data_IF_159302442909
#
_entry.id   IF_159302442909
#
_cell.length_a   1.000
_cell.length_b   1.000
_cell.length_c   1.000
_cell.angle_alpha   90.00
_cell.angle_beta   90.00
_cell.angle_gamma   90.00
#
_symmetry.space_group_name_H-M   'P 1'
#
loop_
_entity.id
_entity.type
_entity.pdbx_description
1 polymer ?
#
# COMPACT_ATOMS: atom_id res chain seq x y z
N UNK A 1 -7.36 -5.54 -27.47
CA UNK A 1 -7.63 -5.68 -26.17
C UNK A 1 -6.75 -5.44 -25.19
N UNK A 2 -7.02 -4.59 -24.41
CA UNK A 2 -5.54 -4.19 -23.05
C UNK A 2 -5.88 -5.05 -21.98
N UNK A 3 -4.35 -5.66 -22.18
CA UNK A 3 -3.58 -6.76 -21.52
C UNK A 3 -4.47 -6.26 -19.97
N UNK A 4 -5.35 -6.51 -19.02
CA UNK A 4 -5.53 -6.54 -17.88
C UNK A 4 -3.68 -7.11 -17.15
N UNK A 5 -3.08 -5.80 -16.77
CA UNK A 5 -1.92 -5.79 -15.69
C UNK A 5 -2.95 -6.00 -14.77
N UNK A 6 -2.83 -7.52 -14.18
CA UNK A 6 -3.66 -8.02 -12.49
C UNK A 6 -3.28 -6.99 -11.81
N UNK A 7 -4.47 -5.94 -11.99
CA UNK A 7 -4.68 -5.09 -10.75
C UNK A 7 -4.79 -5.93 -9.17
N UNK A 8 -4.82 -5.49 -8.35
CA UNK A 8 -4.48 -5.47 -7.11
C UNK A 8 -6.54 -6.02 -6.98
N UNK A 9 -7.39 -6.65 -6.55
CA UNK A 9 -8.39 -6.89 -6.14
C UNK A 9 -8.57 -5.29 -5.39
N UNK A 10 -9.62 -4.53 -5.47
CA UNK A 10 -10.24 -3.59 -4.61
C UNK A 10 -10.33 -4.05 -3.12
N UNK A 11 -10.60 -5.33 -2.61
CA UNK A 11 -10.29 -5.90 -1.11
C UNK A 11 -8.97 -5.65 -0.29
N UNK A 12 -8.54 -6.38 -1.18
CA UNK A 12 -7.04 -6.17 -1.21
C UNK A 12 -6.51 -4.81 -1.19
N UNK A 13 -6.65 -4.07 -2.24
CA UNK A 13 -6.04 -2.68 -1.84
C UNK A 13 -6.40 -2.03 -0.19
N UNK A 14 -7.74 -2.38 -0.57
CA UNK A 14 -8.37 -1.91 0.69
C UNK A 14 -7.81 -2.54 2.13
N UNK A 15 -7.10 -3.23 2.18
CA UNK A 15 -7.12 -4.01 3.59
C UNK A 15 -5.27 -3.72 4.03
N UNK A 16 -3.87 -3.26 2.79
CA UNK A 16 -3.61 -3.15 2.49
C UNK A 16 -3.68 -1.38 3.31
N UNK A 17 -4.53 -0.43 3.06
CA UNK A 17 -4.02 0.85 3.24
C UNK A 17 -5.14 0.79 4.24
N UNK A 18 -5.86 0.25 4.79
CA UNK A 18 -6.58 0.22 5.95
C UNK A 18 -5.61 -0.39 7.05
N UNK A 19 -4.61 -1.27 6.98
CA UNK A 19 -3.64 -1.72 7.94
C UNK A 19 -2.49 -1.04 8.23
N UNK A 20 -1.74 -0.29 6.87
CA UNK A 20 -0.85 1.03 6.52
C UNK A 20 -1.48 2.04 7.64
N UNK A 21 -2.41 2.73 7.91
CA UNK A 21 -3.32 3.43 8.26
C UNK A 21 -3.05 3.51 10.18
N UNK A 22 -3.75 2.48 10.14
CA UNK A 22 -4.48 1.35 11.52
C UNK A 22 -3.14 0.90 12.06
N UNK A 23 -2.00 0.84 11.65
CA UNK A 23 -0.50 0.30 12.21
C UNK A 23 -0.26 0.75 13.52
N UNK A 24 -0.65 2.11 13.60
CA UNK A 24 -0.38 3.11 15.11
C UNK A 24 -1.30 2.46 15.91
N UNK A 25 -1.02 2.11 17.43
CA UNK A 25 -2.10 1.62 18.84
C UNK A 25 -2.58 3.06 19.39
N UNK A 26 -1.73 3.81 19.01
CA UNK A 26 -2.14 5.38 19.72
C UNK A 26 -3.03 6.43 19.51
N UNK A 27 -3.97 7.10 20.10
CA UNK A 27 -4.81 7.82 19.68
C UNK A 27 -3.98 8.83 18.98
N UNK A 28 -4.57 9.56 17.65
CA UNK A 28 -3.85 10.23 16.62
C UNK A 28 -4.89 11.34 16.13
N UNK A 29 -4.37 12.63 15.88
CA UNK A 29 -4.82 13.68 15.07
C UNK A 29 -5.71 13.40 13.83
N UNK A 30 -6.76 14.48 13.55
CA UNK A 30 -7.23 13.63 12.10
C UNK A 30 -6.27 14.18 11.24
N UNK A 31 -6.12 15.45 11.49
CA UNK A 31 -4.62 15.67 10.57
C UNK A 31 -3.52 14.49 10.54
N UNK A 32 -3.20 14.26 11.01
CA UNK A 32 -2.63 13.12 11.00
C UNK A 32 -2.56 11.58 9.89
N UNK A 33 -4.02 11.74 10.84
CA UNK A 33 -5.09 10.55 9.85
C UNK A 33 -4.87 10.33 8.44
N UNK A 34 -5.54 12.08 8.03
CA UNK A 34 -5.50 11.98 6.61
C UNK A 34 -4.56 12.03 5.83
N UNK A 35 -2.79 12.31 6.50
CA UNK A 35 -1.58 12.74 6.10
C UNK A 35 -1.33 11.49 5.61
N UNK A 36 -1.48 10.37 6.99
CA UNK A 36 -0.89 8.94 7.26
C UNK A 36 -1.50 8.32 5.61
N UNK A 37 -3.13 8.36 5.54
CA UNK A 37 -3.90 7.96 4.43
C UNK A 37 -2.72 8.18 3.21
N UNK A 38 -2.85 9.64 2.72
CA UNK A 38 -1.94 9.91 1.92
C UNK A 38 -0.74 8.93 1.14
N UNK A 39 0.11 9.03 2.72
CA UNK A 39 1.25 8.23 2.42
C UNK A 39 1.18 6.99 2.09
N UNK A 40 0.07 5.96 2.88
CA UNK A 40 -0.46 4.58 2.68
C UNK A 40 -0.56 4.55 0.87
N UNK A 41 -1.28 5.24 0.59
CA UNK A 41 -2.21 5.33 -0.53
C UNK A 41 -0.86 5.83 -2.00
N UNK A 42 -0.07 6.68 -1.99
CA UNK A 42 1.15 6.65 -2.50
C UNK A 42 1.79 6.03 -2.53
N UNK A 43 2.25 4.93 -1.09
CA UNK A 43 3.32 3.97 -1.37
C UNK A 43 2.43 2.69 -1.68
N UNK A 44 1.10 2.41 -1.90
CA UNK A 44 0.54 1.49 -2.70
C UNK A 44 0.72 1.84 -4.15
N UNK A 45 0.48 2.26 -4.71
CA UNK A 45 0.38 2.92 -6.29
C UNK A 45 1.78 3.17 -6.51
N UNK A 46 2.98 3.44 -5.72
CA UNK A 46 4.01 3.37 -6.13
C UNK A 46 4.50 1.73 -6.28
N UNK A 47 4.28 1.03 -5.46
CA UNK A 47 4.31 -0.56 -5.45
C UNK A 47 3.71 -1.29 -6.14
N UNK A 48 2.52 -1.22 -6.66
CA UNK A 48 1.74 -1.97 -7.50
C UNK A 48 2.23 -1.81 -9.01
N UNK A 49 3.35 -0.60 -9.48
CA UNK A 49 3.37 -0.58 -10.56
C UNK A 49 5.29 -1.40 -10.53
N UNK A 50 5.62 -2.05 -9.34
CA UNK A 50 7.13 -2.82 -9.24
C UNK A 50 6.94 -3.91 -8.80
N UNK A 51 5.50 -4.42 -8.14
CA UNK A 51 4.82 -5.89 -7.59
C UNK A 51 3.91 -5.99 -8.07
N UNK A 52 3.85 -6.87 -9.18
CA UNK A 52 2.64 -7.48 -9.76
C UNK A 52 1.67 -8.32 -8.75
N UNK A 53 0.48 -8.45 -8.65
CA UNK A 53 -0.31 -9.24 -7.57
C UNK A 53 0.46 -10.66 -7.69
N UNK A 54 0.85 -11.37 -8.66
CA UNK A 54 1.30 -12.67 -8.43
C UNK A 54 2.42 -12.44 -7.40
N UNK A 55 3.21 -11.45 -7.66
CA UNK A 55 4.59 -11.18 -6.65
C UNK A 55 4.24 -11.17 -5.31
N UNK A 56 2.76 -10.63 -5.54
CA UNK A 56 2.03 -10.12 -3.53
C UNK A 56 1.99 -11.66 -2.77
N UNK A 57 1.15 -12.42 -4.00
CA UNK A 57 0.46 -13.68 -3.38
C UNK A 57 1.74 -14.80 -2.78
N UNK A 58 2.72 -14.54 -3.67
CA UNK A 58 3.71 -15.84 -3.54
C UNK A 58 5.31 -15.56 -2.84
N UNK A 59 5.21 -13.67 -2.73
CA UNK A 59 6.32 -13.14 -2.04
C UNK A 59 5.75 -12.01 -1.20
N UNK A 60 5.23 -12.49 -0.19
CA UNK A 60 4.96 -11.06 0.91
C UNK A 60 6.18 -10.07 1.46
N UNK A 61 7.31 -10.70 1.34
CA UNK A 61 7.88 -9.87 1.94
C UNK A 61 9.11 -8.68 0.42
N UNK A 62 9.23 -9.41 -0.61
CA UNK A 62 9.10 -8.18 -1.39
C UNK A 62 7.97 -7.56 -1.54
N UNK A 63 7.01 -7.74 -1.62
CA UNK A 63 5.67 -6.65 -1.29
C UNK A 63 6.48 -5.70 -0.29
N UNK A 64 6.58 -6.24 1.12
CA UNK A 64 6.58 -5.58 2.31
C UNK A 64 7.86 -4.77 1.93
N UNK A 65 8.94 -5.28 1.94
CA UNK A 65 10.06 -3.90 1.49
C UNK A 65 9.79 -2.78 0.61
N UNK A 66 9.19 -3.43 -0.54
CA UNK A 66 8.67 -2.41 -1.65
C UNK A 66 8.09 -1.32 -0.71
N UNK A 67 7.12 -1.61 -0.59
CA UNK A 67 6.03 -0.62 0.07
C UNK A 67 6.61 -0.11 1.34
N UNK A 68 7.39 -0.66 1.98
CA UNK A 68 8.21 0.12 3.35
C UNK A 68 8.54 1.38 2.41
N UNK A 69 9.97 1.01 1.55
CA UNK A 69 10.84 2.00 0.55
C UNK A 69 9.71 2.81 -0.19
N UNK A 70 8.84 2.70 -0.18
CA UNK A 70 8.00 3.86 -0.99
C UNK A 70 7.14 4.78 -0.06
N UNK A 71 7.16 4.39 0.90
CA UNK A 71 6.02 4.81 2.23
C UNK A 71 7.12 5.85 2.95
N UNK A 72 8.52 5.73 2.44
CA UNK A 72 9.30 6.81 3.06
C UNK A 72 9.71 8.07 2.06
N UNK A 73 9.42 7.40 0.95
CA UNK A 73 9.65 8.56 0.03
C UNK A 73 8.50 9.80 0.01
N UNK A 74 7.17 9.00 -0.05
CA UNK A 74 5.68 9.67 0.08
C UNK A 74 5.41 10.38 1.40
N UNK A 75 6.18 10.48 2.55
CA UNK A 75 5.73 11.02 3.68
C UNK A 75 6.77 12.67 3.93
#
# INVERSE_FOLDING_TARGET
GAFDEERYPLEVEYAIVDTCINSSKNMVSVSWYESKRETCLCALSQTEKSVPYSDYKSDQNLFLSNFKLNARSCS
#
